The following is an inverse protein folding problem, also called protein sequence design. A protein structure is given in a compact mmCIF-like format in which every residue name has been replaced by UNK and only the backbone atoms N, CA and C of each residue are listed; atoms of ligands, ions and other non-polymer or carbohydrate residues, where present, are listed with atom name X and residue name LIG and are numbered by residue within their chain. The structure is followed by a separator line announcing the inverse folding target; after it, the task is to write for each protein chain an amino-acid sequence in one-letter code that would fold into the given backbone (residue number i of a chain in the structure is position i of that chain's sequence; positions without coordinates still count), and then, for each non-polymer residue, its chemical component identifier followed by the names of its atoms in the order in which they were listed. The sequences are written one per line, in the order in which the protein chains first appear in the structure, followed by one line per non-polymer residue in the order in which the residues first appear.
data_IF_265156347135
#
_entry.id   IF_265156347135
#
_cell.length_a   1.000
_cell.length_b   1.000
_cell.length_c   1.000
_cell.angle_alpha   90.00
_cell.angle_beta   90.00
_cell.angle_gamma   90.00
#
_symmetry.space_group_name_H-M   'P 1'
#
loop_
_entity.id
_entity.type
_entity.pdbx_description
1 polymer ?
#
# COMPACT_ATOMS: atom_id res chain seq x y z
N UNK A 1 18.92 30.24 25.32
CA UNK A 1 17.66 30.03 24.27
C UNK A 1 17.98 29.45 23.25
N UNK A 2 18.49 27.83 23.31
CA UNK A 2 18.93 27.79 21.76
C UNK A 2 18.02 26.73 20.87
N UNK A 3 16.80 26.47 20.04
CA UNK A 3 16.05 26.11 19.89
C UNK A 3 16.35 24.96 19.12
N UNK A 4 16.20 23.82 19.64
CA UNK A 4 16.54 22.63 19.04
C UNK A 4 15.40 22.17 17.78
N UNK A 5 16.09 22.56 16.26
CA UNK A 5 15.42 22.06 15.38
C UNK A 5 15.34 20.66 15.61
N UNK A 6 14.28 19.68 16.02
CA UNK A 6 14.37 18.32 16.18
C UNK A 6 14.15 17.71 14.54
N UNK A 7 15.70 17.80 13.85
CA UNK A 7 15.22 16.74 12.44
C UNK A 7 13.84 16.43 12.92
N UNK A 8 13.07 16.69 11.63
CA UNK A 8 11.59 16.25 11.02
C UNK A 8 12.18 14.82 10.17
N UNK A 9 12.62 13.82 10.66
CA UNK A 9 13.26 12.93 9.85
C UNK A 9 11.95 12.67 8.75
N UNK A 10 11.25 12.69 8.10
CA UNK A 10 11.07 11.61 6.64
C UNK A 10 9.68 11.29 6.95
N UNK A 11 8.51 11.72 7.56
CA UNK A 11 7.23 10.98 7.96
C UNK A 11 6.37 11.02 6.24
N UNK A 12 7.06 12.02 5.20
CA UNK A 12 6.12 12.12 4.25
C UNK A 12 7.14 11.78 3.07
N UNK A 13 7.08 10.25 2.12
CA UNK A 13 7.15 10.03 0.86
C UNK A 13 5.92 11.39 0.12
N UNK A 14 6.96 11.54 -1.26
CA UNK A 14 6.24 12.27 -2.11
C UNK A 14 6.45 11.23 -3.47
N UNK A 15 5.45 10.69 -4.26
CA UNK A 15 5.60 9.81 -5.83
C UNK A 15 4.93 10.42 -6.96
N UNK A 16 5.84 10.25 -7.27
CA UNK A 16 5.12 11.08 -9.10
C UNK A 16 5.69 10.08 -10.25
N UNK A 17 4.85 9.87 -11.18
CA UNK A 17 4.99 8.97 -12.02
C UNK A 17 5.90 7.58 -11.91
N UNK A 18 5.59 7.32 -10.72
CA UNK A 18 6.12 5.98 -10.27
C UNK A 18 7.65 6.29 -9.33
N UNK A 19 7.82 7.24 -9.53
CA UNK A 19 9.20 7.58 -8.96
C UNK A 19 9.21 8.53 -7.51
N UNK A 20 10.31 8.02 -6.77
CA UNK A 20 9.97 9.03 -5.21
C UNK A 20 10.68 10.30 -5.57
N UNK A 21 10.27 11.24 -5.57
CA UNK A 21 10.42 13.10 -5.60
C UNK A 21 11.00 13.68 -4.07
N UNK A 22 11.81 14.40 -4.64
CA UNK A 22 12.32 15.51 -3.12
C UNK A 22 12.29 16.84 -3.11
N UNK A 23 11.98 17.11 -4.52
CA UNK A 23 12.07 18.23 -5.12
C UNK A 23 10.80 19.18 -4.85
N UNK A 24 10.12 19.93 -4.13
CA UNK A 24 9.21 20.35 -3.80
C UNK A 24 9.24 21.46 -3.15
N UNK A 25 8.45 22.41 -3.41
CA UNK A 25 8.75 23.92 -2.41
C UNK A 25 7.77 23.30 -1.27
N UNK A 26 6.42 22.73 -1.34
CA UNK A 26 5.54 22.07 -0.72
C UNK A 26 4.86 21.12 -1.03
N UNK A 27 4.26 20.13 -0.06
CA UNK A 27 3.12 19.18 -0.37
C UNK A 27 2.07 19.86 -1.07
N UNK A 28 1.63 21.00 -0.85
CA UNK A 28 0.63 21.14 -1.62
C UNK A 28 0.36 21.10 -3.31
N UNK A 29 1.93 22.08 -3.40
CA UNK A 29 2.48 21.87 -4.55
C UNK A 29 2.87 20.60 -5.70
N UNK A 30 3.07 19.66 -4.61
CA UNK A 30 3.90 18.18 -5.15
C UNK A 30 2.55 17.85 -5.45
N UNK A 31 0.57 18.02 -4.64
CA UNK A 31 -0.04 17.21 -4.88
C UNK A 31 -0.81 18.15 -5.73
N UNK A 32 -1.14 19.49 -6.17
CA UNK A 32 -1.22 20.04 -7.12
C UNK A 32 -0.81 19.72 -8.74
N UNK A 33 0.40 19.29 -8.65
CA UNK A 33 1.56 18.76 -9.53
C UNK A 33 1.16 17.36 -10.21
N UNK A 34 0.04 16.33 -9.47
CA UNK A 34 -0.35 15.17 -9.64
C UNK A 34 0.54 14.03 -9.03
N UNK A 35 1.65 14.77 -8.31
CA UNK A 35 2.20 13.63 -7.09
C UNK A 35 1.59 13.51 -5.76
N UNK A 36 1.59 11.64 -5.65
CA UNK A 36 1.01 11.46 -4.27
C UNK A 36 1.23 11.32 -3.36
N UNK A 37 1.14 11.85 -2.25
CA UNK A 37 1.41 11.68 -0.58
C UNK A 37 1.69 10.97 0.11
N UNK A 38 2.37 10.21 0.86
CA UNK A 38 2.30 8.73 1.84
C UNK A 38 2.92 9.59 2.89
N UNK A 39 2.19 9.12 4.02
CA UNK A 39 2.89 9.86 5.18
C UNK A 39 2.99 8.25 5.99
N UNK A 40 4.49 8.00 5.92
CA UNK A 40 4.71 6.42 6.83
C UNK A 40 4.31 6.76 7.97
N UNK A 41 3.97 5.55 8.94
CA UNK A 41 3.78 5.80 10.55
C UNK A 41 2.60 6.62 11.02
N UNK A 42 1.20 6.40 10.28
CA UNK A 42 0.28 8.08 10.68
C UNK A 42 0.03 7.23 12.37
N UNK A 43 0.27 5.98 12.59
CA UNK A 43 0.24 6.26 13.99
C UNK A 43 1.05 6.40 14.52
N UNK A 44 2.01 7.43 14.49
CA UNK A 44 2.82 7.95 15.14
C UNK A 44 2.72 9.51 15.00
N UNK A 45 1.41 9.93 13.91
CA UNK A 45 1.07 11.33 14.09
C UNK A 45 -0.12 11.36 14.13
N UNK A 46 -1.36 10.44 14.36
CA UNK A 46 -2.52 10.96 14.57
C UNK A 46 -3.40 9.83 15.48
N UNK A 47 -3.80 10.16 16.60
CA UNK A 47 -3.92 9.60 17.78
C UNK A 47 -5.62 8.80 17.23
N UNK A 48 -6.63 8.52 16.40
CA UNK A 48 -7.41 8.00 16.08
C UNK A 48 -6.77 7.15 15.12
N UNK A 49 -5.73 6.97 14.48
CA UNK A 49 -4.78 5.97 13.64
C UNK A 49 -4.24 5.06 14.54
N UNK A 50 -3.37 5.73 15.52
CA UNK A 50 -2.65 5.11 17.15
C UNK A 50 -3.77 4.11 17.20
N UNK A 51 -5.08 4.69 18.20
CA UNK A 51 -5.74 3.71 19.01
C UNK A 51 -6.62 2.77 17.83
N UNK A 52 -6.80 3.10 16.62
CA UNK A 52 -7.04 2.11 15.54
C UNK A 52 -5.90 0.52 15.56
N UNK A 53 -4.71 0.76 15.26
CA UNK A 53 -3.91 0.00 15.11
C UNK A 53 -3.40 -0.50 16.66
N UNK A 54 -3.59 0.25 17.68
CA UNK A 54 -3.18 -0.69 19.29
C UNK A 54 -4.53 -1.33 19.84
N UNK A 55 -5.80 -1.25 18.78
CA UNK A 55 -6.90 -2.32 18.85
C UNK A 55 -6.59 -3.71 18.03
N UNK A 56 -6.58 -3.29 16.55
CA UNK A 56 -5.71 -4.50 15.90
C UNK A 56 -4.28 -5.51 16.42
N UNK A 57 -3.50 -4.36 17.13
CA UNK A 57 -2.45 -5.34 17.78
C UNK A 57 -2.80 -6.29 19.13
N UNK A 58 -4.18 -6.33 19.66
CA UNK A 58 -4.90 -6.87 20.26
C UNK A 58 -4.76 -8.93 19.59
N UNK A 59 -5.43 -8.65 17.92
CA UNK A 59 -5.50 -9.85 17.51
C UNK A 59 -4.09 -9.97 16.51
N UNK A 60 -3.00 -9.51 16.58
CA UNK A 60 -2.24 -9.32 15.80
C UNK A 60 -0.94 -9.41 16.40
N UNK A 61 -0.04 -9.69 16.21
CA UNK A 61 2.20 -9.31 16.60
C UNK A 61 2.47 -7.97 16.66
N UNK A 62 1.49 -7.21 15.73
CA UNK A 62 2.23 -6.00 15.28
C UNK A 62 1.25 -5.49 14.67
N UNK A 63 1.05 -4.14 14.33
CA UNK A 63 -0.07 -3.01 13.64
C UNK A 63 0.52 -1.77 13.52
N UNK A 64 0.49 -1.20 12.38
CA UNK A 64 0.79 0.24 12.39
C UNK A 64 0.27 0.74 10.82
N UNK A 65 -0.02 2.20 10.51
CA UNK A 65 -0.53 2.56 9.30
C UNK A 65 0.17 3.32 8.40
N UNK A 66 0.26 2.62 7.50
CA UNK A 66 0.49 4.67 6.11
C UNK A 66 -0.73 5.09 5.57
N UNK A 67 -0.69 6.45 5.43
CA UNK A 67 -2.03 6.87 4.84
C UNK A 67 -1.50 7.49 3.69
N UNK A 68 -2.09 7.30 2.64
CA UNK A 68 -2.19 7.50 0.81
C UNK A 68 -2.91 8.63 0.59
N UNK A 69 -2.51 10.13 0.06
CA UNK A 69 -3.01 10.58 -0.48
C UNK A 69 -2.83 10.72 -2.16
N UNK A 70 -3.50 10.29 -3.18
CA UNK A 70 -3.35 10.32 -4.61
C UNK A 70 -4.16 10.87 -5.10
N UNK A 71 -3.62 11.84 -6.28
CA UNK A 71 -4.42 12.70 -6.95
C UNK A 71 -5.22 11.61 -8.26
N UNK A 72 -5.76 12.33 -8.96
CA UNK A 72 -6.72 11.64 -10.00
C UNK A 72 -5.84 11.20 -11.27
N UNK A 73 -6.47 10.11 -11.52
CA UNK A 73 -5.43 9.56 -12.75
C UNK A 73 -3.59 9.01 -12.45
N UNK A 74 -3.81 9.18 -10.45
CA UNK A 74 -1.95 9.20 -10.64
C UNK A 74 -2.19 7.61 -9.67
N UNK A 75 -1.08 6.89 -10.03
CA UNK A 75 -0.41 5.84 -9.20
C UNK A 75 0.69 5.83 -8.36
N UNK A 76 0.56 5.22 -7.42
CA UNK A 76 2.02 5.49 -5.90
C UNK A 76 2.66 3.99 -6.51
N UNK A 77 2.17 3.05 -7.32
CA UNK A 77 3.21 2.09 -6.76
C UNK A 77 2.92 0.86 -8.26
N UNK A 78 4.06 0.63 -8.53
CA UNK A 78 3.29 -0.71 -9.87
C UNK A 78 2.54 -1.67 -9.24
N UNK A 79 2.23 -3.00 -9.96
CA UNK A 79 1.62 -3.76 -8.80
C UNK A 79 2.71 -4.86 -8.21
N UNK A 80 2.53 -4.83 -6.54
CA UNK A 80 3.98 -5.11 -5.90
C UNK A 80 3.12 -5.97 -5.17
N UNK A 81 3.98 -7.12 -4.44
CA UNK A 81 3.81 -8.01 -3.10
C UNK A 81 4.14 -7.28 -2.13
N UNK A 82 4.21 -7.49 -0.40
CA UNK A 82 3.64 -6.92 0.75
C UNK A 82 4.60 -8.47 1.24
N UNK A 83 5.30 -7.67 2.03
CA UNK A 83 6.06 -8.78 3.30
C UNK A 83 4.99 -9.23 4.25
N UNK A 84 3.74 -8.21 4.58
CA UNK A 84 2.85 -8.49 5.81
C UNK A 84 1.86 -8.71 5.37
N UNK A 85 1.24 -8.82 6.45
CA UNK A 85 -0.85 -9.04 6.01
C UNK A 85 -1.15 -7.08 6.21
N UNK A 86 -2.06 -7.30 4.93
CA UNK A 86 -2.36 -5.34 4.83
C UNK A 86 -4.17 -5.28 5.09
N UNK A 87 -4.61 -4.54 5.65
CA UNK A 87 -5.93 -3.75 5.48
C UNK A 87 -5.67 -2.46 5.03
N UNK A 88 -6.82 -2.09 4.23
CA UNK A 88 -7.15 -1.20 3.39
C UNK A 88 -8.34 -0.58 3.98
N UNK A 89 -8.23 0.74 4.22
CA UNK A 89 -9.35 1.70 4.72
C UNK A 89 -9.10 2.47 3.82
N UNK A 90 -10.54 2.78 3.15
CA UNK A 90 -10.91 4.24 2.17
C UNK A 90 -11.06 4.85 2.75
N UNK A 91 -11.16 6.26 3.19
CA UNK A 91 -11.62 7.81 3.89
C UNK A 91 -12.13 8.63 2.75
N UNK A 92 -11.51 8.80 1.85
CA UNK A 92 -12.31 9.32 0.89
C UNK A 92 -12.23 9.14 -0.54
N UNK A 93 -12.82 9.61 -1.20
CA UNK A 93 -12.92 9.20 -2.66
C UNK A 93 -12.88 7.80 -3.24
N UNK A 94 -12.49 7.18 -4.65
CA UNK A 94 -12.81 6.18 -5.01
C UNK A 94 -11.32 5.80 -5.89
N UNK A 95 -10.91 4.31 -4.76
CA UNK A 95 -9.44 3.89 -5.93
C UNK A 95 -10.34 2.41 -6.38
N UNK A 96 -9.73 2.00 -7.39
CA UNK A 96 -10.40 1.10 -7.91
C UNK A 96 -9.01 0.04 -7.43
N UNK A 97 -9.13 -1.20 -7.47
CA UNK A 97 -8.07 -1.94 -6.62
C UNK A 97 -8.44 -3.37 -7.23
N UNK A 98 -7.07 -4.08 -7.67
CA UNK A 98 -7.01 -5.17 -7.92
C UNK A 98 -5.88 -5.94 -7.35
N UNK A 99 -6.75 -6.64 -6.86
CA UNK A 99 -6.17 -8.23 -6.33
C UNK A 99 -6.03 -9.67 -6.70
N UNK A 100 -4.69 -9.91 -6.92
CA UNK A 100 -4.40 -11.43 -7.24
C UNK A 100 -4.12 -11.64 -6.10
N UNK A 101 -4.59 -13.31 -5.57
CA UNK A 101 -4.15 -14.34 -4.85
C UNK A 101 -2.93 -14.65 -5.81
N UNK A 102 -2.05 -15.94 -5.33
CA UNK A 102 -1.08 -16.43 -6.07
C UNK A 102 -0.55 -16.07 -6.91
N UNK A 103 0.14 -14.80 -7.44
CA UNK A 103 0.63 -14.58 -8.89
C UNK A 103 0.81 -15.95 -9.31
N UNK A 104 -0.10 -16.44 -10.64
CA UNK A 104 0.47 -17.48 -11.16
C UNK A 104 0.33 -16.98 -12.81
N UNK A 105 1.47 -17.60 -13.41
CA UNK A 105 0.99 -16.78 -14.54
C UNK A 105 -0.18 -17.61 -15.54
N UNK A 106 -0.94 -17.26 -16.33
CA UNK A 106 -1.65 -18.04 -16.97
C UNK A 106 -0.98 -19.08 -17.64
N UNK A 107 -1.46 -20.44 -17.13
CA UNK A 107 -1.35 -21.81 -17.55
C UNK A 107 0.17 -22.34 -16.78
N UNK A 108 0.86 -21.71 -15.78
CA UNK A 108 1.92 -21.96 -14.57
C UNK A 108 1.04 -22.43 -12.90
N UNK A 109 1.55 -23.74 -12.99
CA UNK A 109 1.18 -24.27 -11.48
C UNK A 109 2.30 -23.95 -10.85
N UNK A 110 2.76 -23.03 -10.83
CA UNK A 110 4.36 -22.30 -10.14
C UNK A 110 4.30 -21.18 -9.86
N UNK A 111 3.91 -20.32 -8.89
CA UNK A 111 4.06 -18.72 -8.28
C UNK A 111 5.07 -17.81 -9.25
N UNK A 112 4.36 -16.41 -9.98
CA UNK A 112 5.47 -16.04 -10.31
C UNK A 112 6.37 -15.45 -9.34
N UNK A 113 6.26 -15.00 -8.52
CA UNK A 113 7.35 -14.73 -7.65
C UNK A 113 7.23 -15.20 -6.26
N UNK A 114 8.50 -15.97 -5.80
CA UNK A 114 8.66 -16.12 -4.25
C UNK A 114 9.52 -15.12 -3.83
N UNK A 115 9.98 -13.84 -4.01
CA UNK A 115 10.51 -13.04 -3.65
C UNK A 115 9.61 -11.90 -2.64
N UNK A 116 10.22 -12.12 -1.53
CA UNK A 116 9.49 -10.95 -0.76
C UNK A 116 9.52 -9.34 -1.10
N UNK A 117 8.28 -8.67 -1.06
CA UNK A 117 8.37 -7.31 -1.53
C UNK A 117 8.37 -7.27 -3.53
N UNK A 118 8.19 -8.12 -3.92
CA UNK A 118 8.32 -8.27 -5.51
C UNK A 118 7.46 -7.20 -6.24
N UNK A 119 8.05 -6.42 -7.27
CA UNK A 119 7.56 -5.20 -8.22
C UNK A 119 7.97 -3.96 -7.47
N UNK A 120 8.09 -3.81 -5.41
CA UNK A 120 8.21 -2.39 -5.08
C UNK A 120 9.39 -1.77 -5.88
N UNK A 121 10.19 -1.85 -6.26
CA UNK A 121 11.27 -1.34 -6.62
C UNK A 121 11.69 -1.42 -8.16
N UNK A 122 12.48 -0.55 -8.71
CA UNK A 122 12.80 -1.01 -10.19
C UNK A 122 14.14 -1.84 -10.45
N UNK A 123 14.34 -1.99 -9.39
CA UNK A 123 15.88 -3.23 -9.38
C UNK A 123 15.60 -4.79 -9.01
N UNK A 124 14.28 -5.35 -8.87
CA UNK A 124 13.02 -6.11 -8.67
C UNK A 124 12.34 -6.44 -10.14
N UNK A 125 12.29 -7.42 -10.18
CA UNK A 125 11.09 -7.90 -11.44
C UNK A 125 9.83 -7.74 -11.47
N UNK A 126 9.42 -6.49 -12.35
CA UNK A 126 8.34 -5.73 -12.42
C UNK A 126 6.92 -6.74 -12.75
N UNK A 127 6.27 -6.34 -11.87
CA UNK A 127 5.02 -7.55 -12.14
C UNK A 127 3.69 -6.79 -13.12
N UNK A 128 3.43 -7.53 -14.10
CA UNK A 128 3.06 -6.42 -15.34
C UNK A 128 1.59 -7.40 -15.23
N UNK A 129 0.43 -6.42 -15.90
CA UNK A 129 -0.98 -7.45 -15.52
C UNK A 129 -0.69 -8.76 -16.70
N UNK A 130 -0.05 -8.58 -17.88
CA UNK A 130 0.04 -9.52 -18.77
C UNK A 130 0.39 -11.31 -17.88
N UNK A 131 1.79 -11.06 -17.25
CA UNK A 131 1.82 -11.79 -16.20
C UNK A 131 0.75 -12.06 -15.03
N UNK A 132 0.34 -11.14 -14.93
CA UNK A 132 -0.85 -11.78 -13.54
C UNK A 132 -1.92 -12.47 -13.72
N UNK A 133 -2.20 -11.89 -15.39
CA UNK A 133 -3.74 -12.24 -15.78
C UNK A 133 -4.65 -11.88 -15.12
N UNK A 134 -6.01 -12.19 -14.88
CA UNK A 134 -7.26 -11.48 -13.90
C UNK A 134 -7.09 -11.53 -12.83
N UNK A 135 -7.84 -10.57 -11.42
CA UNK A 135 -7.52 -10.63 -10.40
C UNK A 135 -8.46 -11.14 -9.95
N UNK A 136 -8.11 -11.76 -9.15
CA UNK A 136 -9.32 -12.40 -8.29
C UNK A 136 -10.34 -11.65 -7.36
N UNK A 137 -9.84 -10.65 -6.98
CA UNK A 137 -10.53 -9.60 -6.64
C UNK A 137 -10.64 -8.23 -7.00
N UNK A 138 -11.25 -7.87 -7.86
CA UNK A 138 -11.25 -6.61 -8.60
C UNK A 138 -12.54 -5.62 -7.82
N UNK A 139 -12.00 -4.73 -7.15
CA UNK A 139 -13.07 -3.39 -6.60
C UNK A 139 -12.86 -2.14 -6.36
N UNK A 140 -14.08 -1.39 -6.42
CA UNK A 140 -13.72 0.10 -6.60
C UNK A 140 -14.34 -0.07 -5.14
N UNK A 141 -13.22 0.80 -4.47
CA UNK A 141 -13.26 1.07 -2.73
C UNK A 141 -13.81 2.67 -3.02
N UNK A 142 -15.00 2.45 -2.14
CA UNK A 142 -15.59 4.10 -2.34
C UNK A 142 -15.78 4.64 -0.64
N UNK A 143 -15.26 5.72 -0.36
CA UNK A 143 -15.38 6.41 1.01
C UNK A 143 -16.57 5.82 2.20
N UNK A 144 -17.80 5.78 1.15
CA UNK A 144 -18.83 5.49 1.90
C UNK A 144 -19.01 3.94 2.37
N UNK A 145 -18.01 2.93 2.20
CA UNK A 145 -17.91 1.91 2.34
C UNK A 145 -16.71 1.33 2.34
N UNK A 146 -15.99 1.23 4.03
CA UNK A 146 -14.31 0.88 4.04
C UNK A 146 -14.70 -0.83 3.67
N UNK A 147 -13.48 -0.68 2.29
CA UNK A 147 -13.04 -2.21 1.77
C UNK A 147 -12.42 -2.26 2.45
N UNK A 148 -12.45 -3.72 2.99
CA UNK A 148 -11.59 -4.51 4.11
C UNK A 148 -10.22 -5.33 3.27
N UNK A 149 -9.93 -5.37 2.50
CA UNK A 149 -8.81 -6.70 1.79
C UNK A 149 -8.35 -6.71 2.79
N UNK A 150 -8.07 -8.00 2.94
CA UNK A 150 -7.17 -8.50 4.29
C UNK A 150 -6.30 -9.80 3.26
N UNK A 151 -5.05 -9.26 3.31
CA UNK A 151 -4.11 -10.16 2.27
C UNK A 151 -3.10 -10.90 3.29
N UNK A 152 -3.57 -12.08 3.88
CA UNK A 152 -2.73 -13.01 4.77
C UNK A 152 -1.93 -13.70 3.83
N UNK A 153 -0.58 -13.41 4.75
CA UNK A 153 0.74 -14.59 4.63
C UNK A 153 0.51 -15.43 5.40
N UNK A 154 -0.61 -16.70 5.16
CA UNK A 154 -0.98 -17.60 6.14
C UNK A 154 0.25 -18.34 6.70
N UNK A 155 -0.20 -18.74 7.87
CA UNK A 155 0.75 -19.34 8.67
C UNK A 155 1.45 -20.93 8.51
N UNK A 156 2.84 -20.58 8.93
CA UNK A 156 3.84 -22.41 8.30
C UNK A 156 2.66 -23.42 7.95
N UNK A 157 3.25 -23.78 6.45
CA UNK A 157 3.95 -24.92 5.95
C UNK A 157 5.72 -24.56 5.73
N UNK A 158 6.26 -25.68 6.60
CA UNK A 158 7.96 -25.69 5.86
C UNK A 158 8.16 -25.65 4.95
N UNK A 159 7.69 -25.84 3.75
CA UNK A 159 8.06 -26.45 2.53
C UNK A 159 7.26 -25.84 1.42
N UNK A 160 6.48 -24.76 1.20
CA UNK A 160 5.88 -24.02 -0.11
C UNK A 160 6.39 -22.59 0.02
N UNK A 161 6.23 -22.21 -1.20
CA UNK A 161 6.13 -20.55 -1.82
C UNK A 161 4.75 -20.47 -1.21
N UNK A 162 5.06 -18.44 -0.08
CA UNK A 162 3.83 -18.47 0.68
C UNK A 162 2.92 -18.04 -0.45
N UNK A 163 1.62 -17.42 -0.30
CA UNK A 163 0.60 -16.91 -1.15
C UNK A 163 0.96 -15.32 -0.78
N UNK A 164 0.88 -14.84 -2.00
CA UNK A 164 1.85 -13.51 -2.48
C UNK A 164 0.48 -12.67 -2.85
N UNK A 165 0.41 -11.24 -2.36
CA UNK A 165 -0.98 -10.50 -3.25
C UNK A 165 -0.18 -9.71 -4.06
N UNK A 166 -0.50 -9.71 -5.26
CA UNK A 166 -0.31 -8.45 -6.17
C UNK A 166 -1.36 -7.27 -5.76
N UNK A 167 -0.81 -6.04 -5.22
CA UNK A 167 -1.91 -4.53 -5.45
C UNK A 167 -1.53 -4.20 -6.65
N UNK A 168 -2.51 -3.79 -7.13
CA UNK A 168 -2.56 -2.92 -8.59
C UNK A 168 -3.68 -1.87 -8.03
N UNK A 169 -3.81 -0.25 -8.60
CA UNK A 169 -4.43 0.35 -8.25
C UNK A 169 -4.37 1.54 -9.27
N UNK A 170 -5.97 2.25 -9.50
CA UNK A 170 -5.98 3.46 -10.67
C UNK A 170 -7.08 3.98 -9.23
N UNK A 171 -6.31 5.42 -9.92
CA UNK A 171 -7.47 6.45 -9.02
C UNK A 171 -8.37 7.10 -10.05
N UNK A 172 -9.81 7.09 -9.80
CA UNK A 172 -10.53 6.78 -10.75
C UNK A 172 -11.65 8.38 -10.06
N UNK A 173 -11.81 9.48 -11.34
CA UNK A 173 -12.21 10.50 -11.08
C UNK A 173 -12.28 11.51 -10.02
N UNK A 174 -12.02 11.01 -8.55
CA UNK A 174 -11.73 11.40 -7.04
C UNK A 174 -10.89 11.09 -6.63
N UNK A 175 -10.09 12.37 -6.14
CA UNK A 175 -8.73 12.06 -4.70
C UNK A 175 -9.16 11.08 -4.11
N UNK A 176 -8.39 9.70 -3.73
CA UNK A 176 -8.59 9.11 -2.78
C UNK A 176 -7.45 9.13 -1.93
N UNK A 177 -8.03 8.88 -0.31
CA UNK A 177 -7.63 9.56 0.99
C UNK A 177 -7.93 7.71 1.80
N UNK A 178 -6.15 6.84 1.50
CA UNK A 178 -6.44 5.81 2.35
C UNK A 178 -5.79 5.14 3.23
N UNK A 179 -6.06 4.50 4.70
CA UNK A 179 -4.98 3.94 5.20
C UNK A 179 -4.91 2.71 4.66
N UNK A 180 -3.38 2.31 4.48
CA UNK A 180 -2.90 0.78 4.40
C UNK A 180 -2.38 0.30 5.79
N UNK A 181 -3.22 -0.55 6.41
CA UNK A 181 -2.82 -0.60 8.20
C UNK A 181 -1.78 -2.06 7.72
N UNK A 182 -0.68 -2.24 8.55
CA UNK A 182 0.07 -3.21 8.13
C UNK A 182 0.19 -4.61 9.63
N UNK A 183 -0.13 -5.40 9.56
CA UNK A 183 0.36 -6.38 10.31
C UNK A 183 1.37 -7.76 9.91
N UNK A 184 1.38 -8.11 11.54
CA UNK A 184 1.78 -9.02 11.15
C UNK A 184 0.80 -10.28 11.77
N UNK A 185 0.90 -11.23 11.24
CA UNK A 185 0.57 -12.46 11.83
C UNK A 185 1.16 -13.56 12.85
N UNK A 186 0.42 -14.30 13.52
CA UNK A 186 1.39 -14.95 15.12
C UNK A 186 1.68 -16.17 14.55
#
# INVERSE_FOLDING_TARGET
LRSRTRSASRKLVIFKDLVSVVEYSSPHVAFASGASLIVNRIDKAWPRAQALCTRLARGFRYAYGNLYLTPHDSQTAPPHSDDHDVFILQLHGRKHWMVWGQAHACGQSRPLTTEEQAGKDASRPQLTRAQLGPPDIESAACGSKPVVLMAPLSASTRHSSKPRIALSTHSSLHTPLYILLSTYSS
#
